data_IF_317113747033
#
_entry.id   IF_317113747033
#
_cell.length_a   1.000
_cell.length_b   1.000
_cell.length_c   1.000
_cell.angle_alpha   90.00
_cell.angle_beta   90.00
_cell.angle_gamma   90.00
#
_symmetry.space_group_name_H-M   'P 1'
#
loop_
_entity.id
_entity.type
_entity.pdbx_description
1 polymer ?
#
# COMPACT_ATOMS: atom_id res chain seq x y z
N UNK A 1 21.95 -13.67 -11.96
CA UNK A 1 21.83 -13.17 -10.58
C UNK A 1 22.67 -13.60 -9.76
N UNK A 2 23.33 -12.71 -8.82
CA UNK A 2 24.14 -12.87 -7.94
C UNK A 2 23.64 -13.64 -6.74
N UNK A 3 24.64 -14.66 -5.96
CA UNK A 3 24.00 -15.30 -5.32
C UNK A 3 23.91 -14.56 -3.60
N UNK A 4 23.06 -14.08 -2.84
CA UNK A 4 23.02 -13.48 -1.89
C UNK A 4 24.42 -13.20 -0.95
N UNK A 5 24.68 -12.01 -0.60
CA UNK A 5 26.31 -11.68 -0.08
C UNK A 5 26.89 -12.39 1.21
N UNK A 6 25.75 -13.11 2.26
CA UNK A 6 25.53 -13.42 3.21
C UNK A 6 24.32 -14.79 3.19
N UNK A 7 24.15 -15.68 4.14
CA UNK A 7 23.13 -17.03 4.28
C UNK A 7 23.62 -17.03 6.02
N UNK A 8 22.47 -17.45 6.70
CA UNK A 8 22.04 -17.45 7.81
C UNK A 8 22.17 -19.77 7.64
N UNK A 9 23.28 -20.06 7.87
CA UNK A 9 23.99 -21.82 7.73
C UNK A 9 24.04 -22.68 9.03
N UNK A 10 22.69 -23.28 9.00
CA UNK A 10 22.62 -24.41 10.30
C UNK A 10 23.48 -25.06 10.50
N UNK A 11 24.21 -25.00 11.32
CA UNK A 11 25.67 -25.59 11.53
C UNK A 11 25.00 -27.43 12.43
N UNK A 12 24.39 -27.13 13.05
CA UNK A 12 24.00 -28.12 13.85
C UNK A 12 22.39 -28.05 14.21
N UNK A 13 21.73 -29.13 12.96
CA UNK A 13 20.13 -29.29 13.00
C UNK A 13 19.56 -30.02 14.61
N UNK A 14 20.39 -30.93 15.16
CA UNK A 14 19.99 -30.81 16.35
C UNK A 14 19.84 -29.90 17.37
N UNK A 15 20.81 -29.11 17.67
CA UNK A 15 20.24 -28.03 18.42
C UNK A 15 20.31 -26.74 17.89
N UNK A 16 20.23 -26.68 16.75
CA UNK A 16 19.31 -25.42 16.39
C UNK A 16 20.41 -23.85 16.48
N UNK A 17 21.67 -24.56 15.67
CA UNK A 17 22.61 -23.43 15.94
C UNK A 17 22.74 -23.15 14.44
N UNK A 18 22.94 -21.58 14.14
CA UNK A 18 22.79 -21.12 13.15
C UNK A 18 24.40 -20.08 13.32
N UNK A 19 24.86 -20.11 11.99
CA UNK A 19 25.81 -18.91 12.33
C UNK A 19 25.93 -18.14 10.41
N UNK A 20 26.33 -16.54 10.81
CA UNK A 20 26.14 -16.22 9.69
C UNK A 20 26.84 -16.33 8.61
N UNK A 21 27.15 -16.47 7.14
CA UNK A 21 28.40 -17.17 6.62
C UNK A 21 28.50 -16.01 5.04
N UNK A 22 29.48 -15.56 4.82
CA UNK A 22 29.64 -14.81 3.37
C UNK A 22 29.84 -16.24 2.79
N UNK A 23 28.94 -15.79 1.73
CA UNK A 23 28.93 -17.24 0.62
C UNK A 23 29.94 -17.21 -0.46
N UNK A 24 30.96 -16.31 -0.32
CA UNK A 24 32.02 -16.38 -1.18
C UNK A 24 32.92 -17.15 -0.51
N UNK A 25 33.15 -16.92 0.61
CA UNK A 25 34.39 -17.77 1.66
C UNK A 25 33.90 -18.76 2.23
N UNK A 26 32.18 -19.09 1.59
CA UNK A 26 31.99 -20.65 1.87
C UNK A 26 31.96 -21.58 0.85
N UNK A 27 31.69 -21.40 -0.33
CA UNK A 27 32.06 -21.70 -1.74
C UNK A 27 33.64 -21.92 -2.27
N UNK A 28 34.42 -21.02 -1.59
CA UNK A 28 35.94 -20.95 -1.40
C UNK A 28 36.63 -22.23 -0.75
N UNK A 29 35.63 -22.48 0.78
CA UNK A 29 36.09 -23.43 1.40
C UNK A 29 35.08 -24.98 0.70
N UNK A 30 34.26 -24.81 0.42
CA UNK A 30 33.16 -26.13 0.44
C UNK A 30 33.18 -26.55 -1.30
N UNK A 31 33.66 -25.78 -2.11
CA UNK A 31 33.58 -25.93 -3.69
C UNK A 31 31.91 -25.12 -4.32
N UNK A 32 32.10 -24.84 -5.67
CA UNK A 32 30.93 -24.87 -6.32
C UNK A 32 30.11 -25.23 -6.34
N UNK A 33 29.69 -26.60 -6.07
CA UNK A 33 28.86 -27.65 -5.98
C UNK A 33 27.94 -27.56 -4.77
N UNK A 34 28.05 -26.86 -3.80
CA UNK A 34 27.04 -26.78 -2.43
C UNK A 34 25.90 -26.32 -2.99
N UNK A 35 25.22 -27.06 -2.11
CA UNK A 35 23.68 -26.02 -2.01
C UNK A 35 23.36 -25.23 -0.96
N UNK A 36 23.34 -23.77 -1.74
CA UNK A 36 23.07 -22.95 -1.29
C UNK A 36 21.45 -22.48 -1.51
N UNK A 37 20.85 -23.03 -1.92
CA UNK A 37 19.28 -22.97 -1.67
C UNK A 37 18.84 -22.57 0.16
N UNK A 38 18.04 -21.43 -0.36
CA UNK A 38 17.46 -21.31 1.44
C UNK A 38 16.25 -20.71 1.53
N UNK A 39 15.43 -20.69 2.86
CA UNK A 39 14.33 -20.01 2.79
C UNK A 39 14.11 -18.65 3.09
N UNK A 40 13.27 -17.66 2.25
CA UNK A 40 13.62 -16.29 2.63
C UNK A 40 12.36 -16.17 3.69
N UNK A 41 12.71 -15.48 5.14
CA UNK A 41 11.91 -14.85 5.76
C UNK A 41 11.27 -13.51 5.78
N UNK A 42 10.29 -13.38 5.19
CA UNK A 42 9.59 -11.85 5.60
C UNK A 42 8.88 -11.86 6.67
N UNK A 43 9.27 -10.63 7.12
CA UNK A 43 8.10 -10.17 8.96
C UNK A 43 8.59 -8.48 8.56
N UNK A 44 7.61 -7.90 9.34
CA UNK A 44 7.92 -6.24 9.45
C UNK A 44 8.46 -6.12 10.91
N UNK A 45 9.02 -4.71 10.58
CA UNK A 45 9.81 -4.10 11.51
C UNK A 45 8.84 -3.42 12.36
N UNK A 46 7.58 -3.31 12.46
CA UNK A 46 6.16 -2.63 13.06
C UNK A 46 5.74 -3.99 13.90
N UNK A 47 6.45 -4.95 13.70
CA UNK A 47 6.04 -6.24 15.04
C UNK A 47 6.87 -6.80 15.37
N UNK A 48 8.39 -6.85 15.04
CA UNK A 48 9.20 -7.49 15.48
C UNK A 48 10.38 -6.36 15.67
N UNK A 49 11.09 -6.24 16.63
CA UNK A 49 12.15 -5.54 16.71
C UNK A 49 13.04 -6.29 16.95
N UNK A 50 14.09 -5.62 16.03
CA UNK A 50 15.16 -6.06 15.64
C UNK A 50 16.41 -5.69 15.45
N UNK A 51 16.21 -4.27 15.65
CA UNK A 51 17.57 -3.24 16.12
C UNK A 51 18.54 -3.52 16.93
N UNK A 52 19.84 -3.40 16.92
CA UNK A 52 20.96 -3.64 18.05
C UNK A 52 20.55 -2.96 18.96
N UNK A 53 21.20 -3.57 20.07
CA UNK A 53 21.48 -2.76 21.29
C UNK A 53 22.07 -0.96 21.05
N UNK A 54 23.21 -0.95 20.06
CA UNK A 54 23.58 0.53 19.75
C UNK A 54 22.97 1.44 19.30
N UNK A 55 21.95 0.55 18.33
CA UNK A 55 20.71 1.33 17.35
C UNK A 55 19.94 1.72 18.69
N UNK A 56 19.17 0.88 19.39
CA UNK A 56 18.46 1.15 20.34
C UNK A 56 18.79 2.42 21.20
N UNK A 57 20.15 2.50 21.24
CA UNK A 57 20.72 3.33 22.47
C UNK A 57 20.51 4.90 22.06
N UNK A 58 20.75 5.10 20.67
CA UNK A 58 20.58 6.09 19.89
C UNK A 58 18.82 6.85 19.73
N UNK A 59 17.86 5.73 20.28
CA UNK A 59 16.40 6.42 19.95
C UNK A 59 16.59 7.07 21.74
N UNK A 60 15.58 7.98 21.05
CA UNK A 60 14.81 9.07 22.58
C UNK A 60 13.94 8.26 22.95
N UNK A 61 13.74 7.70 23.64
CA UNK A 61 12.78 6.59 24.57
C UNK A 61 12.09 7.77 25.84
N UNK A 62 11.70 7.82 26.24
CA UNK A 62 10.91 8.51 27.88
C UNK A 62 11.50 8.07 28.89
N UNK A 63 11.71 6.92 29.25
CA UNK A 63 12.33 6.42 30.39
C UNK A 63 13.42 5.04 29.95
N UNK A 64 14.38 4.82 30.81
CA UNK A 64 14.81 3.67 30.72
C UNK A 64 14.51 2.64 31.10
N UNK A 65 13.18 2.29 31.93
CA UNK A 65 12.68 0.99 31.37
C UNK A 65 12.43 0.64 29.91
N UNK A 66 11.75 1.36 29.49
CA UNK A 66 11.26 1.41 28.08
C UNK A 66 12.59 0.95 27.14
N UNK A 67 13.11 1.81 27.26
CA UNK A 67 14.87 1.55 27.04
C UNK A 67 15.21 0.17 27.20
N UNK A 68 15.14 -0.79 28.16
CA UNK A 68 15.81 -2.18 28.11
C UNK A 68 14.66 -2.58 28.00
N UNK A 69 13.56 -2.53 28.11
CA UNK A 69 12.48 -3.40 27.51
C UNK A 69 12.31 -3.77 26.02
N UNK A 70 12.61 -2.66 25.22
CA UNK A 70 13.33 -2.78 23.88
C UNK A 70 14.32 -3.51 23.49
N UNK A 71 15.44 -3.51 24.69
CA UNK A 71 16.79 -4.13 24.32
C UNK A 71 16.13 -5.60 24.49
N UNK A 72 15.46 -5.96 25.45
CA UNK A 72 14.83 -7.15 25.59
C UNK A 72 13.99 -8.14 25.11
N UNK A 73 13.17 -7.38 24.19
CA UNK A 73 12.23 -7.17 23.25
C UNK A 73 12.89 -8.20 21.90
N UNK A 74 14.03 -6.77 21.35
CA UNK A 74 14.93 -7.10 20.16
C UNK A 74 15.42 -8.44 20.22
N UNK A 75 15.84 -8.97 21.80
CA UNK A 75 16.98 -10.03 21.39
C UNK A 75 15.52 -11.05 21.25
N UNK A 76 14.56 -10.89 22.02
CA UNK A 76 13.41 -12.21 21.81
C UNK A 76 12.72 -12.56 20.63
N UNK A 77 12.47 -11.67 19.56
CA UNK A 77 12.05 -11.09 18.75
C UNK A 77 12.94 -12.03 17.59
N UNK A 78 14.31 -11.49 17.22
CA UNK A 78 16.19 -11.46 16.51
C UNK A 78 15.84 -13.29 16.73
N UNK A 79 15.68 -14.37 17.98
CA UNK A 79 15.77 -15.26 18.27
C UNK A 79 14.37 -16.32 17.73
N UNK A 80 13.19 -15.37 18.13
CA UNK A 80 12.01 -15.72 17.17
C UNK A 80 12.13 -16.40 15.93
N UNK A 81 12.27 -15.43 15.23
CA UNK A 81 12.98 -15.28 13.52
C UNK A 81 13.80 -15.86 13.00
N UNK A 82 15.18 -16.09 13.72
CA UNK A 82 15.99 -16.95 13.43
C UNK A 82 15.65 -18.82 13.74
N UNK A 83 14.88 -18.94 15.00
CA UNK A 83 14.35 -20.42 15.12
C UNK A 83 13.07 -20.39 14.22
N UNK A 84 11.84 -19.65 13.83
CA UNK A 84 11.46 -19.98 12.64
C UNK A 84 12.01 -20.21 11.16
N UNK A 85 13.23 -19.21 11.18
CA UNK A 85 14.28 -19.76 9.47
C UNK A 85 14.68 -20.82 9.87
N UNK A 86 15.20 -21.13 10.61
CA UNK A 86 15.37 -23.15 10.75
C UNK A 86 14.93 -23.54 10.80
N UNK A 87 13.53 -23.50 11.69
CA UNK A 87 12.20 -24.35 11.45
C UNK A 87 12.00 -24.78 10.08
N UNK A 88 11.89 -24.22 9.42
CA UNK A 88 11.35 -23.90 7.94
C UNK A 88 12.21 -24.64 6.83
N UNK A 89 13.92 -24.06 7.10
CA UNK A 89 14.71 -24.95 6.42
C UNK A 89 14.57 -26.01 6.39
N UNK A 90 14.84 -26.86 8.06
CA UNK A 90 14.75 -27.84 8.17
C UNK A 90 14.06 -29.09 7.63
N UNK A 91 12.15 -28.50 7.18
CA UNK A 91 11.06 -28.89 6.67
C UNK A 91 11.07 -28.80 5.76
N UNK A 92 12.18 -28.08 4.89
CA UNK A 92 12.26 -28.67 3.42
C UNK A 92 13.54 -29.01 2.99
N UNK A 93 14.56 -29.54 4.17
CA UNK A 93 15.70 -29.94 4.01
C UNK A 93 17.01 -29.56 3.61
N UNK A 94 16.56 -28.00 3.75
CA UNK A 94 17.49 -27.01 3.22
C UNK A 94 18.38 -26.82 4.58
N UNK A 95 19.77 -25.98 4.35
CA UNK A 95 20.86 -25.50 5.42
C UNK A 95 20.73 -24.28 5.74
N UNK A 96 19.95 -23.21 5.02
CA UNK A 96 20.33 -22.20 4.99
C UNK A 96 18.88 -21.63 5.36
N UNK A 97 18.88 -20.39 5.45
CA UNK A 97 17.78 -19.04 5.76
C UNK A 97 18.47 -18.10 5.81
N UNK A 98 17.72 -16.95 5.05
CA UNK A 98 17.81 -15.60 5.46
C UNK A 98 16.96 -14.88 5.69
N UNK A 99 17.54 -13.73 6.52
CA UNK A 99 17.15 -12.53 7.45
C UNK A 99 17.83 -11.63 7.05
N UNK A 100 16.75 -10.40 7.06
CA UNK A 100 17.92 -9.36 6.15
C UNK A 100 18.37 -8.08 7.73
N UNK A 101 18.39 -8.74 8.98
CA UNK A 101 19.24 -7.96 9.62
C UNK A 101 20.20 -8.71 10.39
N UNK A 102 20.41 -10.37 9.58
CA UNK A 102 22.00 -11.24 9.76
C UNK A 102 22.27 -10.92 8.93
N UNK A 103 21.89 -11.24 7.43
CA UNK A 103 22.89 -11.43 6.10
C UNK A 103 22.52 -10.09 5.44
N UNK A 104 22.35 -9.16 5.56
CA UNK A 104 22.37 -7.51 4.99
C UNK A 104 23.46 -7.12 6.09
N UNK A 105 24.92 -6.82 5.57
CA UNK A 105 25.83 -6.43 6.14
C UNK A 105 26.79 -5.44 5.48
N UNK A 106 27.30 -4.43 5.78
CA UNK A 106 27.84 -3.65 5.77
C UNK A 106 29.50 -4.00 5.24
N UNK A 107 30.04 -3.43 4.09
CA UNK A 107 31.56 -3.24 3.86
C UNK A 107 32.71 -3.90 4.97
N UNK A 108 31.95 -3.32 5.95
CA UNK A 108 33.41 -3.66 7.49
C UNK A 108 32.69 -5.11 8.07
N UNK A 109 31.98 -5.74 7.51
CA UNK A 109 30.99 -7.24 8.04
C UNK A 109 29.94 -7.01 9.42
N UNK A 110 30.13 -5.83 9.14
CA UNK A 110 29.27 -5.56 10.91
C UNK A 110 27.46 -5.57 10.56
N UNK A 111 26.55 -6.20 11.52
CA UNK A 111 25.20 -5.85 11.68
C UNK A 111 24.65 -4.27 11.35
N UNK A 112 24.05 -4.32 11.19
CA UNK A 112 22.80 -2.79 11.06
C UNK A 112 21.70 -3.50 10.68
N UNK A 113 20.71 -2.88 11.86
CA UNK A 113 19.32 -3.25 11.14
C UNK A 113 18.28 -2.22 10.74
N UNK A 114 18.96 -1.38 10.44
CA UNK A 114 18.99 -0.63 8.85
C UNK A 114 20.16 -0.98 7.20
N UNK A 115 19.52 -1.22 6.88
CA UNK A 115 20.01 -1.61 5.54
C UNK A 115 20.45 -0.70 4.51
N UNK A 116 21.63 -0.80 4.49
CA UNK A 116 21.83 1.15 3.02
C UNK A 116 20.98 0.68 2.00
N UNK A 117 20.48 1.87 0.94
CA UNK A 117 19.36 1.79 -0.07
C UNK A 117 19.93 1.17 -1.23
N UNK A 118 21.23 0.58 -1.64
CA UNK A 118 21.57 -0.34 -2.77
C UNK A 118 21.03 -1.80 -1.98
N UNK A 119 22.02 -2.40 -0.82
CA UNK A 119 21.18 -3.36 -0.30
C UNK A 119 20.31 -3.96 -0.49
N UNK A 120 18.82 -2.91 0.14
CA UNK A 120 17.41 -2.89 0.30
C UNK A 120 16.61 -3.02 -1.58
N UNK A 121 17.45 -2.45 -2.55
CA UNK A 121 17.28 -2.26 -3.82
C UNK A 121 17.55 -3.97 -4.59
N UNK A 122 18.58 -4.72 -3.92
CA UNK A 122 18.81 -6.01 -4.19
C UNK A 122 18.49 -7.29 -3.27
N UNK A 123 16.81 -6.65 -2.32
CA UNK A 123 16.38 -7.88 -1.83
C UNK A 123 15.30 -8.64 -2.79
N UNK A 124 14.80 -7.91 -3.76
CA UNK A 124 14.07 -8.62 -4.72
C UNK A 124 15.03 -9.62 -5.37
N UNK A 125 15.94 -9.36 -5.22
CA UNK A 125 17.37 -10.83 -6.22
C UNK A 125 16.85 -11.85 -5.46
N UNK A 126 17.46 -11.37 -4.04
CA UNK A 126 17.63 -12.42 -3.11
C UNK A 126 16.10 -13.14 -3.13
N UNK A 127 15.38 -12.51 -2.86
CA UNK A 127 13.56 -13.39 -2.77
C UNK A 127 13.58 -14.47 -3.92
N UNK A 128 13.74 -13.52 -5.23
CA UNK A 128 13.74 -14.62 -6.67
C UNK A 128 14.62 -15.56 -6.13
N UNK A 129 15.95 -15.74 -5.66
CA UNK A 129 16.97 -16.70 -5.70
C UNK A 129 16.52 -17.82 -4.49
N UNK A 130 15.63 -17.09 -3.51
CA UNK A 130 15.24 -18.18 -2.70
C UNK A 130 14.45 -19.86 -2.85
N UNK A 131 14.83 -20.58 -2.52
CA UNK A 131 13.84 -21.63 -2.59
C UNK A 131 12.90 -21.84 -1.96
N UNK A 132 12.25 -20.77 -1.40
CA UNK A 132 10.71 -20.77 -0.61
C UNK A 132 10.86 -19.56 0.77
N UNK A 133 9.40 -19.40 0.93
CA UNK A 133 9.30 -18.07 1.31
C UNK A 133 8.34 -18.50 2.83
N UNK A 134 8.69 -17.96 3.83
CA UNK A 134 7.73 -17.87 5.35
C UNK A 134 7.20 -16.57 5.74
N UNK A 135 6.29 -16.16 5.85
CA UNK A 135 5.89 -15.00 6.23
C UNK A 135 5.66 -15.15 8.08
N UNK A 136 5.74 -14.43 8.70
CA UNK A 136 5.98 -14.35 9.94
C UNK A 136 5.70 -13.28 10.43
N UNK A 137 4.45 -13.32 11.11
CA UNK A 137 3.28 -12.18 11.84
C UNK A 137 2.65 -12.45 13.52
N UNK A 138 2.98 -10.90 13.92
CA UNK A 138 2.38 -11.21 15.19
C UNK A 138 1.87 -9.77 15.50
N UNK A 139 1.95 -8.92 16.85
CA UNK A 139 1.15 -8.00 18.05
C UNK A 139 2.68 -7.03 17.37
N UNK A 140 1.83 -5.80 17.12
CA UNK A 140 2.78 -4.65 16.93
C UNK A 140 3.80 -4.05 18.43
N UNK A 141 4.92 -3.70 17.96
CA UNK A 141 6.29 -3.70 18.72
C UNK A 141 5.80 -2.48 19.74
N UNK A 142 4.74 -1.93 19.50
CA UNK A 142 3.81 -1.17 20.19
C UNK A 142 3.71 -1.68 21.61
N UNK A 143 2.75 -2.68 21.34
CA UNK A 143 1.29 -3.41 21.88
C UNK A 143 2.26 -4.08 22.69
N UNK A 144 3.38 -4.68 22.34
CA UNK A 144 4.28 -5.87 22.97
C UNK A 144 5.51 -4.90 24.08
N UNK A 145 5.64 -3.68 23.44
CA UNK A 145 6.52 -2.86 24.62
C UNK A 145 5.74 -2.67 25.88
N UNK A 146 3.93 -2.15 25.30
CA UNK A 146 2.78 -1.41 26.59
C UNK A 146 2.87 -2.80 27.42
N UNK A 147 2.66 -3.80 27.01
CA UNK A 147 1.90 -4.88 27.99
C UNK A 147 3.72 -5.19 29.07
N UNK A 148 4.72 -5.59 28.34
CA UNK A 148 5.74 -5.77 29.09
C UNK A 148 6.61 -4.62 30.07
N UNK A 149 6.06 -3.47 30.22
CA UNK A 149 6.37 -2.70 30.58
C UNK A 149 5.63 -2.60 31.89
N UNK A 150 3.87 -2.82 31.69
CA UNK A 150 2.94 -3.26 32.58
C UNK A 150 2.86 -4.38 33.24
N UNK A 151 4.02 -5.14 32.93
CA UNK A 151 4.42 -6.16 33.63
C UNK A 151 2.95 -7.41 33.62
N UNK A 152 2.60 -7.43 32.08
CA UNK A 152 1.33 -8.11 31.67
C UNK A 152 1.96 -9.19 30.78
N UNK A 153 1.60 -9.79 30.36
CA UNK A 153 1.80 -11.43 29.74
C UNK A 153 1.61 -10.81 28.25
N UNK A 154 1.54 -10.91 27.36
CA UNK A 154 2.20 -10.42 25.70
C UNK A 154 0.62 -11.59 25.49
N UNK A 155 0.02 -10.33 24.68
CA UNK A 155 -1.35 -10.97 23.84
C UNK A 155 -1.69 -12.47 23.57
N UNK A 156 -2.22 -13.04 24.34
CA UNK A 156 -3.04 -14.25 23.70
C UNK A 156 -3.00 -14.43 22.52
N UNK A 157 -2.36 -15.79 21.89
CA UNK A 157 -2.74 -15.98 20.36
C UNK A 157 -4.25 -15.99 19.67
N UNK A 158 -4.93 -14.95 18.95
CA UNK A 158 -6.58 -15.36 18.54
C UNK A 158 -6.98 -15.27 17.61
N UNK A 159 -7.66 -16.35 16.60
CA UNK A 159 -7.75 -16.18 15.33
C UNK A 159 -8.51 -15.09 14.37
N UNK A 160 -9.37 -13.95 15.06
CA UNK A 160 -9.35 -12.69 14.60
C UNK A 160 -8.20 -11.88 14.09
N UNK A 161 -6.92 -11.81 15.04
CA UNK A 161 -6.22 -11.19 14.47
C UNK A 161 -4.95 -11.28 13.81
N UNK A 162 -5.33 -12.27 13.15
CA UNK A 162 -4.46 -12.93 11.80
C UNK A 162 -4.65 -11.77 10.97
N UNK A 163 -5.65 -11.73 10.62
CA UNK A 163 -5.84 -10.26 9.11
C UNK A 163 -5.56 -9.43 9.70
N UNK A 164 -5.88 -8.47 10.88
CA UNK A 164 -5.22 -7.20 11.22
C UNK A 164 -3.44 -7.45 11.04
N UNK A 165 -3.40 -8.36 11.69
CA UNK A 165 -1.41 -8.38 11.52
C UNK A 165 -1.13 -8.63 9.65
N UNK A 166 -1.47 -9.46 9.00
CA UNK A 166 -1.07 -9.72 7.95
C UNK A 166 -1.24 -7.96 7.12
N UNK A 167 -2.35 -7.37 7.25
CA UNK A 167 -2.17 -5.92 6.95
C UNK A 167 -1.52 -5.27 7.09
N UNK A 168 -0.89 -5.36 8.27
CA UNK A 168 0.07 -4.48 8.84
C UNK A 168 1.77 -4.65 8.30
N UNK A 169 1.28 -6.26 8.18
CA UNK A 169 2.83 -6.87 7.01
C UNK A 169 2.52 -6.13 5.88
N UNK A 170 1.37 -6.20 5.21
CA UNK A 170 1.41 -5.47 3.62
C UNK A 170 0.98 -4.35 3.57
N UNK A 171 1.07 -3.53 4.31
CA UNK A 171 0.97 -2.07 4.19
C UNK A 171 2.32 -1.68 3.91
N UNK A 172 3.07 -2.42 4.19
CA UNK A 172 4.85 -1.93 3.80
C UNK A 172 5.29 -2.16 2.31
N UNK A 173 5.90 -0.94 1.81
CA UNK A 173 6.18 -1.28 -0.02
C UNK A 173 6.61 -2.09 -0.19
N UNK A 174 7.64 -2.83 0.28
CA UNK A 174 8.71 -3.87 0.54
C UNK A 174 7.95 -5.40 0.54
N UNK A 175 6.84 -5.54 1.63
CA UNK A 175 6.28 -6.70 1.44
C UNK A 175 5.61 -7.62 -0.56
N UNK A 176 4.74 -6.07 -0.54
CA UNK A 176 4.75 -6.85 -1.85
C UNK A 176 5.40 -7.35 -2.98
N UNK A 177 6.43 -6.54 -3.12
CA UNK A 177 7.69 -6.98 -3.97
C UNK A 177 7.84 -8.73 -3.62
N UNK A 178 8.61 -9.02 -2.31
CA UNK A 178 8.51 -10.43 -1.43
C UNK A 178 7.41 -11.30 -1.51
N UNK A 179 6.71 -11.29 -1.48
CA UNK A 179 5.31 -12.02 -1.78
C UNK A 179 4.92 -12.57 -3.49
N UNK A 180 5.23 -11.24 -4.54
CA UNK A 180 5.06 -11.85 -5.90
C UNK A 180 6.26 -12.24 -6.33
N UNK A 181 7.67 -11.70 -5.98
CA UNK A 181 9.08 -12.10 -6.74
C UNK A 181 9.28 -13.59 -6.08
N UNK A 182 8.59 -13.84 -4.82
CA UNK A 182 8.92 -15.49 -3.97
C UNK A 182 8.50 -16.49 -5.18
N UNK A 183 9.45 -17.99 -4.83
CA UNK A 183 8.80 -18.76 -5.71
C UNK A 183 7.61 -19.64 -5.95
N UNK A 184 7.11 -19.85 -7.09
CA UNK A 184 5.61 -20.52 -7.20
C UNK A 184 5.66 -21.98 -6.85
N UNK A 185 6.84 -22.62 -6.83
CA UNK A 185 7.33 -23.99 -6.56
C UNK A 185 6.53 -24.68 -5.29
N UNK A 186 6.38 -23.76 -4.28
CA UNK A 186 6.25 -23.91 -2.44
C UNK A 186 4.91 -22.94 -1.93
N UNK A 187 4.01 -23.75 -1.43
CA UNK A 187 3.59 -22.99 -0.67
C UNK A 187 3.96 -21.73 0.37
N UNK A 188 3.35 -20.37 0.51
CA UNK A 188 4.13 -19.85 1.85
C UNK A 188 3.28 -19.86 2.67
N UNK A 189 4.59 -20.38 3.80
CA UNK A 189 4.39 -20.89 5.36
C UNK A 189 4.00 -19.51 6.00
N UNK A 190 2.84 -19.82 6.92
CA UNK A 190 2.44 -18.56 7.70
C UNK A 190 3.33 -18.71 9.37
N UNK A 191 4.11 -18.15 9.76
CA UNK A 191 4.18 -18.51 11.16
C UNK A 191 3.56 -17.15 11.96
N UNK A 192 2.99 -17.66 13.34
CA UNK A 192 1.96 -16.50 14.25
C UNK A 192 2.89 -16.38 15.84
N UNK A 193 3.14 -15.54 15.88
CA UNK A 193 3.79 -15.01 17.01
C UNK A 193 2.49 -15.57 17.95
N UNK A 194 2.75 -16.49 19.02
CA UNK A 194 1.76 -17.30 20.29
C UNK A 194 0.73 -18.74 20.08
N UNK A 195 1.09 -18.94 18.52
CA UNK A 195 0.35 -20.03 17.74
C UNK A 195 1.55 -21.37 18.09
N UNK A 196 0.80 -22.26 18.66
CA UNK A 196 2.18 -23.01 18.88
C UNK A 196 1.70 -24.33 17.78
N UNK A 197 0.77 -24.53 16.88
CA UNK A 197 0.03 -24.96 16.07
C UNK A 197 1.45 -24.98 14.64
N UNK A 198 0.88 -25.99 13.78
CA UNK A 198 1.90 -26.01 12.66
C UNK A 198 1.48 -25.12 11.81
N UNK A 199 3.29 -24.07 10.88
CA UNK A 199 2.85 -23.08 10.33
C UNK A 199 2.09 -23.36 9.16
N UNK A 200 0.66 -22.02 8.68
CA UNK A 200 -0.30 -22.28 8.09
C UNK A 200 0.18 -22.70 6.44
N UNK A 201 -0.04 -23.65 5.60
CA UNK A 201 0.79 -23.60 4.26
C UNK A 201 -0.47 -22.63 3.17
N UNK A 202 -0.15 -21.40 2.64
CA UNK A 202 -1.18 -21.05 1.88
C UNK A 202 -0.46 -20.42 0.77
N UNK A 203 -1.70 -20.38 -0.63
CA UNK A 203 -1.16 -20.06 -1.65
C UNK A 203 -0.97 -18.56 -2.14
N UNK A 204 -0.05 -17.79 -2.45
CA UNK A 204 0.00 -16.28 -2.91
C UNK A 204 -1.08 -15.60 -2.85
N UNK A 205 -2.18 -16.02 -3.81
CA UNK A 205 -3.44 -15.41 -3.88
C UNK A 205 -4.51 -15.32 -3.08
N UNK A 206 -3.91 -16.23 -1.88
CA UNK A 206 -4.60 -15.94 -0.47
C UNK A 206 -4.35 -14.89 0.10
N UNK A 207 -2.97 -14.50 0.45
CA UNK A 207 -2.74 -13.36 1.24
C UNK A 207 -2.93 -11.80 0.05
N UNK A 208 -3.18 -12.01 -1.18
CA UNK A 208 -3.78 -10.80 -2.19
C UNK A 208 -5.14 -9.95 -1.05
N UNK A 209 -6.23 -11.38 -0.84
CA UNK A 209 -7.10 -10.67 -0.05
C UNK A 209 -7.19 -10.48 1.19
N UNK A 210 -5.96 -10.44 2.37
CA UNK A 210 -5.93 -10.94 3.24
C UNK A 210 -5.10 -9.24 3.85
N UNK A 211 -4.28 -10.03 2.93
CA UNK A 211 -3.26 -8.58 3.61
C UNK A 211 -3.06 -7.03 3.49
N UNK A 212 -4.06 -6.66 1.92
CA UNK A 212 -3.96 -5.42 1.15
C UNK A 212 -5.70 -5.33 0.96
N UNK A 213 -6.03 -4.21 1.39
CA UNK A 213 -7.08 -3.04 0.61
C UNK A 213 -7.62 -3.44 -0.51
N UNK A 214 -6.65 -2.93 -1.03
CA UNK A 214 -6.19 -3.24 -2.74
C UNK A 214 -6.52 -4.36 -3.52
N UNK A 215 -6.81 -5.38 -2.82
CA UNK A 215 -7.04 -6.94 -3.34
C UNK A 215 -7.22 -7.17 -4.91
N UNK A 216 -7.95 -6.68 -5.70
CA UNK A 216 -8.35 -6.55 -7.09
C UNK A 216 -7.12 -6.27 -7.94
N UNK A 217 -6.31 -5.07 -7.64
CA UNK A 217 -4.70 -4.89 -8.49
C UNK A 217 -3.78 -5.73 -8.09
N UNK A 218 -3.99 -6.30 -6.68
CA UNK A 218 -3.03 -7.13 -6.46
C UNK A 218 -3.13 -8.68 -7.00
N UNK A 219 -3.89 -8.71 -6.86
CA UNK A 219 -4.45 -10.54 -8.14
C UNK A 219 -4.40 -10.16 -9.14
N UNK A 220 -4.20 -8.98 -10.13
CA UNK A 220 -3.51 -8.74 -11.42
C UNK A 220 -1.90 -9.11 -11.01
N UNK A 221 -1.12 -8.54 -10.25
CA UNK A 221 -0.04 -8.48 -10.40
C UNK A 221 0.36 -10.05 -9.54
N UNK A 222 -0.16 -10.96 -8.99
CA UNK A 222 -0.07 -12.07 -8.60
C UNK A 222 -0.42 -12.75 -9.72
N UNK A 223 -1.45 -12.61 -10.32
CA UNK A 223 -1.47 -13.78 -11.69
C UNK A 223 -0.19 -13.54 -12.55
N UNK A 224 0.06 -12.30 -13.32
CA UNK A 224 1.17 -12.00 -13.11
C UNK A 224 2.38 -12.47 -13.28
N UNK A 225 2.97 -12.72 -12.06
CA UNK A 225 4.11 -13.76 -11.26
C UNK A 225 3.83 -14.80 -11.31
N UNK A 226 2.39 -15.43 -11.18
CA UNK A 226 2.33 -17.04 -11.01
C UNK A 226 2.11 -17.62 -12.33
N UNK A 227 2.46 -16.49 -13.41
CA UNK A 227 2.09 -17.22 -14.91
C UNK A 227 0.91 -17.22 -15.61
N UNK A 228 -0.33 -16.76 -14.82
CA UNK A 228 -1.72 -17.45 -14.95
C UNK A 228 -2.41 -16.48 -15.85
N UNK A 229 -2.11 -15.16 -15.54
CA UNK A 229 -1.88 -14.10 -16.93
C UNK A 229 -0.56 -13.16 -17.61
N UNK A 230 -0.89 -12.61 -18.46
CA UNK A 230 0.60 -12.05 -18.41
C UNK A 230 0.20 -10.70 -18.92
N UNK A 231 0.95 -9.90 -18.06
CA UNK A 231 0.75 -8.65 -18.53
C UNK A 231 1.62 -7.78 -19.29
N UNK A 232 1.38 -6.95 -20.41
CA UNK A 232 2.44 -6.16 -21.13
C UNK A 232 3.34 -5.31 -19.82
N UNK A 233 4.36 -4.70 -20.45
CA UNK A 233 5.30 -4.12 -19.93
C UNK A 233 4.62 -2.72 -19.58
N UNK A 234 3.79 -2.08 -20.20
CA UNK A 234 2.50 -0.61 -20.10
C UNK A 234 1.93 -1.28 -19.12
N UNK A 235 1.31 -2.69 -18.79
CA UNK A 235 -0.13 -2.89 -17.77
C UNK A 235 1.03 -3.47 -16.62
N UNK A 236 1.81 -3.78 -16.58
CA UNK A 236 2.59 -3.93 -15.46
C UNK A 236 2.93 -2.79 -14.75
N UNK A 237 3.58 -2.14 -15.15
CA UNK A 237 4.02 -0.58 -14.75
C UNK A 237 2.75 0.20 -14.24
N UNK A 238 1.90 0.08 -15.19
CA UNK A 238 0.44 0.89 -14.51
C UNK A 238 -0.36 0.31 -13.14
N UNK A 239 -0.08 -0.98 -13.56
CA UNK A 239 -0.84 -2.04 -12.07
C UNK A 239 0.11 -1.75 -10.95
N UNK A 240 1.54 -2.20 -11.23
CA UNK A 240 2.32 -1.69 -9.83
C UNK A 240 2.21 -0.30 -9.87
N UNK A 241 2.43 0.93 -10.53
CA UNK A 241 2.57 2.19 -9.87
C UNK A 241 0.87 2.33 -8.86
N UNK A 242 -0.37 1.58 -8.96
CA UNK A 242 -1.44 1.81 -8.44
C UNK A 242 -1.36 1.26 -6.74
N UNK A 243 -0.88 -0.58 -7.44
CA UNK A 243 -0.44 -0.69 -5.92
C UNK A 243 0.79 0.38 -5.02
N UNK A 244 1.77 -0.09 -5.88
CA UNK A 244 2.73 0.50 -5.30
C UNK A 244 2.81 1.78 -4.41
N UNK A 245 2.17 3.60 -5.10
CA UNK A 245 1.72 4.14 -4.47
C UNK A 245 0.62 4.36 -2.96
N UNK A 246 -0.05 3.32 -2.95
CA UNK A 246 -1.01 3.20 -1.64
C UNK A 246 -0.55 2.55 -0.13
N UNK A 247 1.34 2.24 -0.76
CA UNK A 247 1.94 1.45 0.81
C UNK A 247 2.50 2.55 1.63
N UNK A 248 2.69 2.15 2.85
CA UNK A 248 3.15 3.08 3.47
C UNK A 248 4.96 2.77 3.56
N UNK A 249 5.53 4.13 3.03
CA UNK A 249 7.18 4.09 2.86
C UNK A 249 7.49 5.05 3.83
N UNK A 250 8.63 4.41 4.78
CA UNK A 250 9.61 5.30 5.86
C UNK A 250 10.61 6.22 5.06
N UNK A 251 10.76 6.80 3.38
CA UNK A 251 11.21 6.95 2.83
C UNK A 251 12.50 7.13 3.22
N UNK A 252 13.63 5.79 2.90
CA UNK A 252 14.83 5.75 2.59
C UNK A 252 15.52 6.98 1.37
N UNK A 253 14.23 6.73 0.69
CA UNK A 253 14.80 7.87 -0.50
C UNK A 253 13.59 8.50 -1.49
N UNK A 254 13.06 9.70 -1.83
CA UNK A 254 11.94 10.30 -2.51
C UNK A 254 11.72 9.49 -3.50
N UNK A 255 12.59 8.34 -4.04
CA UNK A 255 12.33 7.04 -5.31
C UNK A 255 11.91 6.00 -5.11
N UNK A 256 11.52 5.68 -3.14
CA UNK A 256 11.21 4.17 -3.13
C UNK A 256 10.13 3.98 -3.70
N UNK A 257 9.47 4.59 -4.13
CA UNK A 257 7.85 3.84 -5.11
C UNK A 257 8.69 3.43 -6.48
N UNK A 258 9.72 3.84 -7.13
CA UNK A 258 9.96 3.13 -8.39
C UNK A 258 10.98 2.67 -7.63
N UNK A 259 11.74 2.70 -7.44
CA UNK A 259 12.59 1.47 -6.96
C UNK A 259 12.24 -0.21 -6.65
N UNK A 260 10.99 -0.01 -5.57
CA UNK A 260 10.41 -1.06 -5.43
C UNK A 260 9.41 -1.75 -6.48
N UNK A 261 9.44 -0.94 -7.67
CA UNK A 261 8.40 -1.12 -9.10
C UNK A 261 10.03 -1.70 -10.08
N UNK A 262 10.80 -1.01 -9.47
CA UNK A 262 12.29 -1.32 -10.53
C UNK A 262 12.78 -2.63 -9.92
N UNK A 263 12.65 -2.66 -8.75
CA UNK A 263 12.70 -4.50 -8.00
C UNK A 263 11.80 -5.67 -9.08
N UNK A 264 10.41 -4.90 -9.51
CA UNK A 264 9.62 -6.15 -10.11
C UNK A 264 10.61 -6.90 -11.40
N UNK A 265 11.36 -5.93 -12.12
CA UNK A 265 12.18 -6.29 -13.68
C UNK A 265 12.82 -7.03 -13.48
N UNK A 266 13.52 -7.70 -14.53
CA UNK A 266 14.87 -8.76 -14.98
C UNK A 266 16.27 -7.43 -14.55
N UNK A 267 17.32 -8.06 -14.26
CA UNK A 267 18.52 -6.49 -13.63
C UNK A 267 18.61 -6.37 -14.71
N UNK A 268 18.90 -6.40 -16.14
CA UNK A 268 18.91 -6.00 -16.92
C UNK A 268 18.05 -4.70 -17.65
N UNK A 269 17.27 -4.42 -17.09
CA UNK A 269 15.69 -3.65 -17.41
C UNK A 269 15.92 -2.29 -16.12
N UNK A 270 16.89 -2.83 -15.25
CA UNK A 270 16.67 -1.27 -14.21
C UNK A 270 17.80 -0.51 -14.47
N UNK A 271 17.37 0.67 -14.26
CA UNK A 271 18.40 1.92 -14.48
C UNK A 271 19.27 2.30 -13.22
N UNK A 272 20.25 2.19 -12.72
CA UNK A 272 21.24 2.78 -12.12
C UNK A 272 20.50 3.57 -10.86
N UNK A 273 20.54 3.50 -9.77
CA UNK A 273 19.83 3.94 -8.42
C UNK A 273 20.83 4.98 -8.57
N UNK A 274 19.96 6.19 -8.06
CA UNK A 274 20.29 7.65 -7.93
C UNK A 274 19.73 8.03 -6.71
N UNK A 275 20.46 8.70 -5.72
CA UNK A 275 20.23 8.78 -4.63
C UNK A 275 19.08 10.10 -4.33
N UNK A 276 19.83 11.42 -5.28
CA UNK A 276 19.31 12.94 -5.59
C UNK A 276 18.18 12.74 -6.53
N UNK A 277 17.82 11.66 -7.27
CA UNK A 277 16.27 11.33 -7.88
C UNK A 277 15.68 11.80 -7.20
N UNK A 278 14.70 12.77 -7.18
CA UNK A 278 13.64 12.48 -6.83
C UNK A 278 12.32 11.51 -7.09
N UNK A 279 11.18 11.18 -6.76
CA UNK A 279 10.39 10.46 -7.11
C UNK A 279 9.90 9.95 -8.64
N UNK A 280 9.82 11.26 -9.61
CA UNK A 280 9.55 11.42 -10.91
C UNK A 280 10.97 10.88 -11.85
N UNK A 281 11.59 11.44 -11.20
CA UNK A 281 12.94 10.76 -12.45
C UNK A 281 13.08 9.67 -11.90
N UNK A 282 12.91 8.82 -10.83
CA UNK A 282 13.84 7.29 -10.94
C UNK A 282 12.79 6.94 -11.27
N UNK A 283 11.07 6.72 -11.48
CA UNK A 283 10.04 6.19 -12.25
C UNK A 283 10.26 6.64 -13.49
N UNK A 284 10.87 7.63 -14.34
CA UNK A 284 10.57 8.19 -15.57
C UNK A 284 11.86 7.26 -16.20
N UNK A 285 12.92 7.44 -15.58
CA UNK A 285 13.83 6.87 -16.03
C UNK A 285 13.82 4.69 -16.03
N UNK A 286 12.80 4.66 -15.14
CA UNK A 286 12.86 3.18 -15.28
C UNK A 286 11.38 3.25 -16.44
N UNK A 287 10.42 3.93 -16.50
CA UNK A 287 9.62 3.69 -17.76
C UNK A 287 10.18 3.51 -19.04
N UNK A 288 11.44 4.84 -19.31
CA UNK A 288 12.33 4.79 -20.25
C UNK A 288 13.03 3.82 -20.45
N UNK A 289 13.61 2.57 -19.43
CA UNK A 289 14.40 1.49 -19.82
C UNK A 289 13.49 0.14 -19.97
N UNK A 290 11.90 0.47 -19.86
CA UNK A 290 11.03 -0.69 -19.76
C UNK A 290 10.17 -0.52 -20.85
N UNK A 291 9.37 0.36 -20.82
CA UNK A 291 8.37 0.39 -21.88
C UNK A 291 8.56 1.57 -23.06
N UNK A 292 9.92 2.12 -23.41
CA UNK A 292 10.44 3.50 -24.13
C UNK A 292 9.59 4.13 -23.95
N UNK A 293 9.27 4.45 -22.43
CA UNK A 293 8.62 6.04 -22.38
C UNK A 293 6.96 5.80 -22.61
N UNK A 294 6.45 4.98 -22.88
CA UNK A 294 4.92 4.59 -23.38
C UNK A 294 3.90 4.54 -22.44
N UNK A 295 4.26 4.74 -21.24
CA UNK A 295 3.49 4.86 -20.14
C UNK A 295 3.95 6.43 -19.69
N UNK A 296 5.19 7.02 -19.91
CA UNK A 296 4.79 8.40 -19.45
C UNK A 296 4.56 9.45 -20.69
N UNK A 297 4.38 9.03 -21.75
CA UNK A 297 3.81 9.37 -23.03
C UNK A 297 2.58 9.85 -23.08
N UNK A 298 1.48 9.20 -22.20
CA UNK A 298 0.29 8.82 -21.61
C UNK A 298 0.00 9.62 -20.26
N UNK A 299 1.15 9.68 -19.48
CA UNK A 299 0.78 10.71 -18.22
C UNK A 299 1.43 11.86 -18.23
N UNK A 300 1.63 12.34 -19.35
CA UNK A 300 1.35 13.80 -19.52
C UNK A 300 0.66 13.99 -20.22
N UNK A 301 -0.05 13.55 -20.77
CA UNK A 301 -1.52 13.74 -21.53
C UNK A 301 -2.90 13.66 -20.29
N UNK A 302 -2.70 13.25 -19.41
CA UNK A 302 -3.41 13.77 -18.43
C UNK A 302 -3.60 14.66 -17.78
N UNK A 303 -4.52 15.59 -17.38
CA UNK A 303 -5.33 16.34 -16.24
C UNK A 303 -5.40 16.08 -15.00
N UNK A 304 -4.22 16.07 -14.43
CA UNK A 304 -4.55 15.71 -13.13
C UNK A 304 -5.18 17.02 -12.23
N UNK A 305 -5.55 16.71 -11.25
CA UNK A 305 -6.34 17.61 -9.97
C UNK A 305 -4.87 18.48 -9.76
N UNK A 306 -5.05 19.86 -9.60
CA UNK A 306 -4.38 20.44 -9.08
C UNK A 306 -3.62 20.33 -7.62
N UNK A 307 -2.25 19.71 -7.41
CA UNK A 307 -1.10 19.81 -6.29
C UNK A 307 -1.06 17.86 -6.23
N UNK A 308 -2.08 17.68 -7.23
CA UNK A 308 -2.10 15.60 -7.23
C UNK A 308 -0.61 15.49 -7.35
N UNK A 309 -0.03 14.23 -6.87
CA UNK A 309 1.14 13.95 -6.95
C UNK A 309 1.40 12.99 -8.40
N UNK A 310 2.77 13.54 -9.26
CA UNK A 310 2.96 12.67 -9.90
C UNK A 310 2.34 10.97 -10.28
N UNK A 311 2.60 10.31 -9.58
CA UNK A 311 1.76 8.58 -9.54
C UNK A 311 0.10 8.48 -9.68
N UNK A 312 -0.26 9.82 -9.51
CA UNK A 312 -1.23 9.47 -9.43
C UNK A 312 -1.98 9.61 -11.15
N UNK A 313 -2.89 8.65 -11.40
CA UNK A 313 -3.28 8.48 -13.37
C UNK A 313 -4.07 8.92 -13.04
N UNK A 314 -5.23 9.01 -12.25
CA UNK A 314 -6.59 9.46 -12.42
C UNK A 314 -6.44 11.08 -12.88
N UNK A 315 -7.52 11.48 -13.80
CA UNK A 315 -7.36 12.88 -14.65
C UNK A 315 -8.53 13.29 -14.22
N UNK A 316 -9.11 14.37 -14.67
CA UNK A 316 -10.35 15.29 -13.62
C UNK A 316 -11.75 14.62 -14.66
N UNK A 317 -11.44 14.05 -15.78
CA UNK A 317 -12.46 13.61 -17.20
C UNK A 317 -12.95 12.17 -16.72
N UNK A 318 -11.80 11.49 -16.01
CA UNK A 318 -12.08 9.90 -16.05
C UNK A 318 -11.68 9.22 -16.63
N UNK A 319 -10.38 9.96 -17.73
CA UNK A 319 -9.69 9.19 -18.92
C UNK A 319 -8.81 7.92 -17.90
N UNK A 320 -8.50 6.48 -18.30
CA UNK A 320 -7.97 5.88 -18.41
C UNK A 320 -6.74 5.80 -18.83
N UNK A 321 -5.43 6.07 -18.33
CA UNK A 321 -3.88 5.84 -19.32
C UNK A 321 -4.05 5.26 -20.45
N UNK A 322 -4.75 3.59 -20.62
CA UNK A 322 -5.01 3.04 -21.36
C UNK A 322 -5.79 3.10 -22.44
N UNK A 323 -6.21 4.39 -22.24
CA UNK A 323 -7.35 5.17 -23.77
C UNK A 323 -6.28 5.99 -24.44
N UNK A 324 -5.52 6.53 -23.60
CA UNK A 324 -4.69 7.70 -24.40
C UNK A 324 -3.50 6.80 -25.33
N UNK A 325 -3.48 7.64 -26.51
CA UNK A 325 -2.63 7.02 -27.83
C UNK A 325 -1.92 8.30 -28.00
N UNK A 326 -0.71 8.76 -27.39
CA UNK A 326 0.12 10.06 -27.46
C UNK A 326 0.75 9.94 -28.81
N UNK A 327 0.81 11.04 -29.57
CA UNK A 327 1.50 11.22 -30.99
C UNK A 327 2.77 11.88 -30.43
N UNK A 328 3.05 11.97 -29.52
CA UNK A 328 4.68 12.67 -28.82
C UNK A 328 5.48 11.16 -28.58
N UNK A 329 6.86 11.45 -28.02
CA UNK A 329 7.84 10.49 -27.70
C UNK A 329 8.49 11.34 -26.26
N UNK A 330 8.62 10.77 -25.46
CA UNK A 330 9.52 11.19 -24.26
C UNK A 330 11.21 10.78 -24.86
N UNK A 331 11.87 11.37 -25.29
CA UNK A 331 13.01 10.88 -25.81
C UNK A 331 13.88 10.50 -24.39
N UNK A 332 14.01 12.03 -23.22
CA UNK A 332 15.17 11.30 -22.01
C UNK A 332 14.16 12.43 -20.87
N UNK A 333 14.47 11.58 -19.70
CA UNK A 333 15.01 12.47 -18.16
C UNK A 333 15.91 13.47 -18.27
N UNK A 334 15.49 14.46 -18.00
CA UNK A 334 16.53 15.76 -17.40
C UNK A 334 16.48 16.14 -15.99
N UNK A 335 17.51 17.11 -15.24
CA UNK A 335 17.23 17.62 -13.92
C UNK A 335 15.90 18.11 -13.98
N UNK A 336 15.66 18.44 -12.81
CA UNK A 336 14.72 18.61 -11.83
C UNK A 336 12.95 18.61 -12.36
N UNK A 337 12.99 17.19 -12.52
CA UNK A 337 11.29 16.49 -12.84
C UNK A 337 11.13 17.17 -14.59
N UNK A 338 12.27 16.99 -15.49
CA UNK A 338 11.84 17.63 -16.44
C UNK A 338 11.84 16.79 -17.53
N UNK A 339 10.97 16.55 -18.40
CA UNK A 339 11.24 15.45 -19.52
C UNK A 339 11.57 16.61 -20.65
N UNK A 340 12.09 15.35 -21.59
CA UNK A 340 12.65 16.15 -23.07
C UNK A 340 11.74 15.31 -24.19
N UNK A 341 11.09 16.09 -24.76
CA UNK A 341 9.79 15.94 -25.72
C UNK A 341 10.48 15.37 -27.27
N UNK A 342 10.47 14.43 -27.75
CA UNK A 342 10.46 14.20 -29.27
C UNK A 342 9.22 14.72 -30.16
N UNK A 343 9.03 14.82 -31.57
CA UNK A 343 8.23 15.39 -32.12
C UNK A 343 7.01 16.65 -31.94
N UNK A 344 7.56 17.18 -31.02
CA UNK A 344 6.46 18.34 -30.92
C UNK A 344 6.29 19.39 -31.76
N UNK A 345 5.23 19.36 -32.51
CA UNK A 345 4.82 20.33 -33.55
C UNK A 345 4.75 21.58 -33.10
N UNK A 346 5.34 22.53 -32.98
CA UNK A 346 4.58 24.07 -32.55
C UNK A 346 3.92 24.61 -33.36
N UNK A 347 2.22 24.56 -32.92
CA UNK A 347 1.27 25.81 -33.29
C UNK A 347 0.92 26.60 -32.46
N UNK A 348 0.91 28.38 -33.53
CA UNK A 348 0.68 29.37 -33.08
C UNK A 348 -0.84 29.28 -32.33
N UNK A 349 -1.13 29.34 -30.81
CA UNK A 349 -2.36 29.11 -30.14
C UNK A 349 -2.51 30.32 -30.27
N UNK A 350 -3.96 31.05 -30.78
CA UNK A 350 -5.03 32.52 -30.86
C UNK A 350 -5.63 32.41 -29.55
N UNK A 351 -5.31 32.26 -28.35
CA UNK A 351 -5.70 32.48 -27.04
C UNK A 351 -7.16 33.27 -26.99
N UNK A 352 -7.03 34.30 -27.47
CA UNK A 352 -8.08 35.22 -27.81
C UNK A 352 -9.20 34.86 -28.75
N UNK A 353 -9.13 33.43 -29.07
CA UNK A 353 -9.81 33.33 -30.19
C UNK A 353 -10.43 31.97 -30.06
N UNK A 354 -10.09 31.23 -28.66
CA UNK A 354 -10.82 29.97 -28.16
C UNK A 354 -11.70 30.57 -27.20
N UNK A 355 -12.91 30.26 -27.41
CA UNK A 355 -14.03 30.49 -26.55
C UNK A 355 -13.63 29.68 -25.58
N UNK A 356 -13.47 30.25 -24.26
CA UNK A 356 -13.74 29.91 -22.76
C UNK A 356 -14.56 28.37 -22.84
N UNK A 357 -13.85 27.33 -22.31
CA UNK A 357 -14.40 26.10 -22.46
C UNK A 357 -15.80 26.11 -21.42
N UNK A 358 -17.34 25.57 -22.41
CA UNK A 358 -18.13 25.51 -21.65
C UNK A 358 -18.25 24.93 -20.73
N UNK A 359 -17.78 25.72 -19.28
CA UNK A 359 -17.68 24.97 -18.38
C UNK A 359 -18.97 24.83 -17.68
N UNK A 360 -18.72 23.48 -17.74
CA UNK A 360 -19.65 21.99 -16.74
C UNK A 360 -19.35 22.34 -15.46
N UNK A 361 -18.33 23.28 -14.98
CA UNK A 361 -18.69 23.68 -13.59
C UNK A 361 -19.30 24.82 -13.70
N UNK A 362 -20.60 24.91 -14.15
CA UNK A 362 -21.43 26.61 -13.74
C UNK A 362 -21.48 25.62 -12.20
N UNK A 363 -20.39 26.41 -11.27
CA UNK A 363 -20.90 26.55 -9.51
C UNK A 363 -22.47 27.60 -9.63
N UNK A 364 -23.26 26.63 -9.88
CA UNK A 364 -24.87 27.24 -9.63
C UNK A 364 -24.82 27.63 -8.01
N UNK A 365 -23.93 28.77 -7.64
CA UNK A 365 -23.94 29.15 -6.63
C UNK A 365 -24.85 29.95 -6.54
N UNK A 366 -25.94 30.24 -5.64
CA UNK A 366 -27.21 31.55 -5.74
C UNK A 366 -28.01 31.02 -7.03
N UNK A 367 -27.77 30.66 -7.88
CA UNK A 367 -29.00 30.97 -9.20
C UNK A 367 -29.76 29.67 -8.97
N UNK A 368 -29.72 28.29 -8.55
CA UNK A 368 -30.70 27.25 -8.64
C UNK A 368 -31.33 27.50 -7.13
N UNK A 369 -30.81 27.38 -6.09
CA UNK A 369 -31.57 27.68 -4.52
C UNK A 369 -31.64 29.04 -4.62
N UNK A 370 -32.18 29.91 -5.31
CA UNK A 370 -32.89 31.24 -5.65
C UNK A 370 -33.71 31.03 -6.60
N UNK A 371 -33.78 29.97 -7.64
CA UNK A 371 -35.23 29.76 -8.18
C UNK A 371 -35.81 28.98 -7.62
N UNK A 372 -35.55 27.76 -6.83
CA UNK A 372 -35.95 26.81 -5.70
C UNK A 372 -36.65 27.58 -4.94
N UNK A 373 -35.80 28.12 -4.10
CA UNK A 373 -36.65 29.30 -3.00
C UNK A 373 -37.83 29.90 -3.78
N UNK A 374 -37.86 30.84 -4.91
CA UNK A 374 -38.78 32.07 -5.51
C UNK A 374 -40.15 30.80 -6.31
N UNK A 375 -39.86 29.72 -6.42
CA UNK A 375 -40.98 28.41 -6.85
C UNK A 375 -41.62 28.00 -5.27
N UNK A 376 -40.65 27.95 -4.34
CA UNK A 376 -41.35 27.73 -2.91
C UNK A 376 -42.35 29.26 -2.54
N UNK A 377 -41.55 29.85 -2.18
CA UNK A 377 -42.32 31.60 -1.68
C UNK A 377 -43.81 31.35 -2.40
N UNK A 378 -43.78 31.11 -3.86
CA UNK A 378 -44.93 31.22 -4.54
C UNK A 378 -46.04 29.68 -4.81
N UNK A 379 -45.61 28.99 -4.22
CA UNK A 379 -46.26 27.55 -4.73
C UNK A 379 -47.07 26.74 -2.97
N UNK A 380 -46.20 27.54 -2.08
CA UNK A 380 -46.48 26.94 -0.19
C UNK A 380 -46.87 28.30 0.30
N UNK A 381 -45.89 29.37 0.27
CA UNK A 381 -46.18 29.93 1.65
C UNK A 381 -47.23 31.26 1.13
N UNK A 382 -47.35 31.89 -0.39
CA UNK A 382 -48.50 32.70 -0.90
C UNK A 382 -49.38 32.29 -0.26
N UNK A 383 -49.53 30.92 -0.79
CA UNK A 383 -51.20 30.12 -0.57
C UNK A 383 -51.55 29.85 0.77
N UNK A 384 -50.49 29.33 1.58
CA UNK A 384 -50.63 29.45 2.92
C UNK A 384 -51.29 30.35 3.62
N UNK A 385 -50.38 31.82 3.64
CA UNK A 385 -50.91 33.28 4.26
C UNK A 385 -52.68 33.34 3.97
N UNK A 386 -52.17 32.77 2.59
CA UNK A 386 -53.94 33.68 2.00
C UNK A 386 -54.72 32.81 2.30
N UNK A 387 -54.74 31.19 2.55
CA UNK A 387 -55.63 30.34 3.65
C UNK A 387 -55.67 30.95 5.01
N UNK A 388 -54.29 31.23 5.29
CA UNK A 388 -54.95 31.69 6.97
C UNK A 388 -55.82 33.23 6.95
N UNK A 389 -55.41 34.30 5.95
CA UNK A 389 -56.14 35.55 5.90
C UNK A 389 -57.45 34.96 5.83
N UNK A 390 -57.91 33.93 4.85
CA UNK A 390 -58.93 33.41 4.46
C UNK A 390 -60.11 32.77 5.66
N UNK A 391 -59.02 32.07 6.53
CA UNK A 391 -59.31 31.66 7.85
C UNK A 391 -59.80 33.02 8.67
N UNK A 392 -59.14 33.83 8.91
CA UNK A 392 -59.00 35.20 9.65
C UNK A 392 -60.52 35.63 9.31
N UNK A 393 -60.50 36.12 8.01
CA UNK A 393 -61.48 36.61 7.72
C UNK A 393 -63.07 36.16 7.86
N UNK A 394 -62.72 34.92 7.50
CA UNK A 394 -64.24 34.10 7.77
C UNK A 394 -64.60 33.81 9.69
N UNK A 395 -63.35 33.75 10.56
CA UNK A 395 -63.51 33.48 11.87
C UNK A 395 -64.27 34.99 12.51
N UNK A 396 -63.80 36.40 11.98
CA UNK A 396 -64.26 38.21 11.84
C UNK A 396 -65.54 38.26 11.52
N UNK A 397 -66.13 37.38 10.31
CA UNK A 397 -67.23 37.58 9.67
C UNK A 397 -68.05 36.21 9.79
N UNK A 398 -68.51 35.92 11.34
CA UNK A 398 -69.43 35.26 12.16
C UNK A 398 -70.76 36.58 12.14
N UNK A 399 -71.99 35.31 12.32
CA UNK A 399 -73.35 35.93 12.14
C UNK A 399 -73.92 36.81 12.99
N UNK A 400 -74.25 38.02 12.38
CA UNK A 400 -75.68 38.38 13.31
C UNK A 400 -76.71 37.69 14.24
N UNK A 401 -76.90 37.28 15.39
CA UNK A 401 -77.74 36.89 16.21
C UNK A 401 -78.81 37.72 15.94
N UNK A 402 -80.24 36.67 15.54
CA UNK A 402 -81.58 36.75 15.49
C UNK A 402 -81.98 36.43 16.85
N UNK A 403 -82.96 37.37 17.49
CA UNK A 403 -83.50 36.52 18.60
C UNK A 403 -84.44 35.23 18.84
N UNK A 404 -84.89 34.75 19.56
CA UNK A 404 -85.38 33.39 20.08
C UNK A 404 -87.25 33.39 19.48
N UNK A 405 -87.64 32.41 19.11
CA UNK A 405 -89.03 32.06 19.58
C UNK A 405 -88.93 30.46 19.33
N UNK A 406 -89.99 29.89 20.78
CA UNK A 406 -89.68 28.57 21.03
C UNK A 406 -91.45 28.54 21.08
N UNK A 407 -92.01 27.14 21.19
CA UNK A 407 -92.95 26.95 19.81
C UNK A 407 -94.59 26.93 20.27
N UNK A 408 -95.36 26.71 19.84
CA UNK A 408 -96.53 26.32 19.76
C UNK A 408 -96.54 24.93 18.85
N UNK A 409 -97.01 23.61 19.31
CA UNK A 409 -97.85 22.57 19.17
C UNK A 409 -98.31 22.43 17.81
N UNK A 410 -98.06 20.82 17.11
CA UNK A 410 -98.97 19.86 17.39
C UNK A 410 -98.57 18.79 16.82
N UNK A 411 -98.97 18.11 17.48
CA UNK A 411 -98.70 16.19 16.86
C UNK A 411 -99.98 15.41 15.91
N UNK A 412 -99.59 15.44 14.94
CA UNK A 412 -100.30 13.37 14.90
C UNK A 412 -99.65 12.43 13.92
N UNK A 413 -99.14 11.18 14.55
CA UNK A 413 -99.11 10.56 13.39
C UNK A 413 -100.19 10.47 12.17
N UNK A 414 -99.69 9.83 10.78
CA UNK A 414 -100.33 8.34 10.77
C UNK A 414 -99.06 7.50 9.08
N UNK A 415 -98.85 6.48 9.02
CA UNK A 415 -98.33 5.75 8.90
C UNK A 415 -97.13 6.13 7.45
#
# INVERSE_FOLDING_TARGET
>A
MGPPGYLCFIRDLEKSIYETVKVSDYLDQNGDDVDLEFVFVSYTRMQFRVATPEEIDKYDYPDEATRETNKKLAQRDRETLARWGMDSAKRVGKRAFWLDFECVRNEDGGTTSTSTSEDVYRICDIVRAAHSMVIAIGPPTAEKVASLVAGEKLLAYSRDRITPWLRQWGSRLWTLPELLLCPNEYRIRLYIVGDDSEPKAMAKRNFAERAWDDAESVKELVNHFEGSAILTQLQLIESALACFSRRQTNEFSQGDIAYAIMGLFPNRHRPPVDKDDSGFQAFAKLSLSNDSGAFLERLICLSPQPGAPWYQTEDHWGVKLSNIDPINKVYRVLESDTILLDGVHGATIHWDSLDAEPLFDQNSGIFVPFIFMLGFMSSVILPFMAAIMFAIVTTFSGPHAKPSQNPIQVSFDWD
#
